data_IF_537064175294
#
_entry.id   IF_537064175294
#
_cell.length_a   1.000
_cell.length_b   1.000
_cell.length_c   1.000
_cell.angle_alpha   90.00
_cell.angle_beta   90.00
_cell.angle_gamma   90.00
#
_symmetry.space_group_name_H-M   'P 1'
#
loop_
_entity.id
_entity.type
_entity.pdbx_description
1 polymer ?
#
# COMPACT_ATOMS: atom_id res chain seq x y z
N UNK A 1 39.66 13.53 -4.33
CA UNK A 1 39.23 12.74 -3.31
C UNK A 1 37.62 13.11 -3.38
N UNK A 2 37.22 13.93 -3.86
CA UNK A 2 35.58 14.74 -3.54
C UNK A 2 35.03 13.63 -4.45
N UNK A 3 35.34 13.04 -5.59
CA UNK A 3 34.61 12.07 -6.92
C UNK A 3 34.85 10.80 -5.71
N UNK A 4 35.61 10.52 -4.88
CA UNK A 4 35.33 9.14 -4.49
C UNK A 4 34.19 9.34 -2.80
N UNK A 5 34.36 10.48 -2.11
CA UNK A 5 33.51 10.67 -1.29
C UNK A 5 32.02 10.28 -2.08
N UNK A 6 31.73 11.17 -3.29
CA UNK A 6 30.32 10.96 -3.75
C UNK A 6 30.05 9.70 -3.52
N UNK A 7 30.96 8.97 -4.70
CA UNK A 7 30.64 7.69 -5.18
C UNK A 7 30.25 7.31 -3.11
N UNK A 8 31.08 6.65 -2.72
CA UNK A 8 30.58 5.97 -1.41
C UNK A 8 29.23 6.98 -0.95
N UNK A 9 29.29 8.08 -0.81
CA UNK A 9 27.55 8.96 -0.32
C UNK A 9 26.56 7.84 -1.06
N UNK A 10 26.65 7.95 -2.31
CA UNK A 10 25.51 7.27 -3.44
C UNK A 10 25.42 5.64 -3.05
N UNK A 11 26.93 5.22 -2.87
CA UNK A 11 26.78 3.18 -2.49
C UNK A 11 26.07 3.29 -1.25
N UNK A 12 26.29 4.49 -0.04
CA UNK A 12 25.77 4.13 0.89
C UNK A 12 24.10 4.54 1.24
N UNK A 13 23.73 5.17 0.72
CA UNK A 13 22.23 5.61 0.01
C UNK A 13 21.56 4.44 -0.84
N UNK A 14 22.11 4.33 -1.55
CA UNK A 14 21.88 2.85 -2.29
C UNK A 14 21.63 1.87 -1.42
N UNK A 15 22.67 1.43 -0.64
CA UNK A 15 22.36 0.43 0.09
C UNK A 15 21.21 0.90 1.62
N UNK A 16 21.26 1.88 1.76
CA UNK A 16 20.11 2.28 2.76
C UNK A 16 18.74 2.29 2.22
N UNK A 17 18.76 2.63 1.10
CA UNK A 17 17.67 2.62 0.50
C UNK A 17 16.88 1.25 -0.21
N UNK A 18 17.97 0.02 -0.20
CA UNK A 18 17.67 -1.02 -0.67
C UNK A 18 17.01 -2.17 0.37
N UNK A 19 17.69 -2.04 1.99
CA UNK A 19 17.06 -1.90 3.31
C UNK A 19 15.38 -1.26 3.66
N UNK A 20 15.20 -0.68 2.91
CA UNK A 20 14.24 0.19 3.34
C UNK A 20 12.78 -0.78 2.60
N UNK A 21 13.10 -1.61 1.44
CA UNK A 21 12.27 -1.87 0.56
C UNK A 21 11.60 -3.13 1.10
N UNK A 22 10.55 -3.55 1.20
CA UNK A 22 10.02 -4.29 2.16
C UNK A 22 10.15 -5.79 1.44
N UNK A 23 10.79 -6.83 1.73
CA UNK A 23 10.84 -8.45 1.40
C UNK A 23 9.41 -9.05 1.27
N UNK A 24 8.77 -9.69 0.38
CA UNK A 24 7.74 -10.26 0.74
C UNK A 24 8.42 -12.16 0.56
N UNK A 25 8.07 -12.70 1.58
CA UNK A 25 8.45 -14.22 2.37
C UNK A 25 6.77 -14.96 1.83
N UNK A 26 6.38 -15.71 1.05
CA UNK A 26 5.33 -16.45 0.85
C UNK A 26 5.42 -17.15 1.62
N UNK A 27 5.78 -17.95 2.19
CA UNK A 27 6.09 -18.67 3.34
C UNK A 27 5.75 -18.18 4.59
N UNK A 28 6.21 -17.24 4.66
CA UNK A 28 5.74 -16.65 6.09
C UNK A 28 4.29 -16.54 6.50
N UNK A 29 3.98 -16.52 7.90
CA UNK A 29 2.75 -16.28 8.75
C UNK A 29 2.46 -14.90 8.40
N UNK A 30 1.04 -14.45 7.69
CA UNK A 30 0.87 -12.90 8.17
C UNK A 30 0.74 -12.66 9.46
N UNK A 31 0.65 -11.51 9.50
CA UNK A 31 0.47 -10.71 10.63
C UNK A 31 -1.07 -10.38 10.58
N UNK A 32 -1.48 -10.17 9.63
CA UNK A 32 -3.36 -10.17 9.47
C UNK A 32 -3.38 -11.00 7.99
N UNK A 33 -4.47 -11.87 8.25
CA UNK A 33 -4.69 -12.98 7.03
C UNK A 33 -5.92 -12.66 6.39
N UNK A 34 -6.43 -12.83 5.05
CA UNK A 34 -7.42 -12.25 4.37
C UNK A 34 -8.77 -12.12 5.42
N UNK A 35 -8.87 -13.11 6.47
CA UNK A 35 -10.45 -12.71 7.13
C UNK A 35 -10.34 -11.45 8.48
N UNK A 36 -9.02 -11.72 8.80
CA UNK A 36 -8.79 -10.37 9.31
C UNK A 36 -8.97 -8.61 9.13
N UNK A 37 -8.22 -8.98 7.68
CA UNK A 37 -8.66 -7.99 6.78
C UNK A 37 -9.98 -7.69 6.35
N UNK A 38 -10.84 -8.81 6.07
CA UNK A 38 -12.23 -8.22 6.23
C UNK A 38 -13.17 -8.38 7.48
N UNK A 39 -12.68 -8.07 8.21
CA UNK A 39 -12.80 -7.62 9.78
C UNK A 39 -12.75 -6.44 10.19
N UNK A 40 -11.37 -5.71 9.41
CA UNK A 40 -11.57 -4.24 9.19
C UNK A 40 -11.98 -3.68 8.53
N UNK A 41 -11.44 -3.99 7.16
CA UNK A 41 -12.16 -3.08 5.78
C UNK A 41 -13.61 -3.89 5.30
N UNK A 42 -14.75 -2.79 5.27
CA UNK A 42 -15.71 -2.60 4.82
C UNK A 42 -15.91 -2.98 2.95
N UNK A 43 -14.64 -3.39 2.16
CA UNK A 43 -14.46 -3.55 0.91
C UNK A 43 -14.82 -5.28 0.60
N UNK A 44 -15.26 -5.56 -0.70
CA UNK A 44 -15.46 -6.84 -0.76
C UNK A 44 -15.02 -6.68 -2.36
N UNK A 45 -14.90 -8.12 -2.94
CA UNK A 45 -15.00 -8.27 -3.84
C UNK A 45 -15.49 -7.74 -5.12
N UNK A 46 -15.35 -7.27 -6.04
CA UNK A 46 -14.40 -7.01 -6.80
C UNK A 46 -13.18 -6.31 -6.28
N UNK A 47 -13.75 -5.56 -5.06
CA UNK A 47 -12.69 -4.20 -4.61
C UNK A 47 -11.95 -4.24 -3.81
N UNK A 48 -11.87 -5.30 -2.91
CA UNK A 48 -10.67 -5.86 -1.76
C UNK A 48 -9.64 -5.67 -2.08
N UNK A 49 -8.30 -4.74 -2.39
CA UNK A 49 -7.80 -5.33 -3.26
C UNK A 49 -6.03 -5.30 -1.98
N UNK A 50 -6.45 -6.11 -0.96
CA UNK A 50 -5.31 -6.35 -0.14
C UNK A 50 -5.33 -7.94 0.13
N UNK A 51 -4.24 -8.86 -0.07
CA UNK A 51 -4.61 -10.41 0.56
C UNK A 51 -3.69 -10.51 1.45
N UNK A 52 -2.69 -9.61 2.09
CA UNK A 52 -2.60 -9.78 3.41
C UNK A 52 -1.93 -8.92 4.30
N UNK A 53 -1.51 -8.70 5.44
CA UNK A 53 -0.20 -7.88 6.01
C UNK A 53 0.42 -8.38 6.38
N UNK A 54 1.82 -8.39 5.84
CA UNK A 54 3.21 -9.10 6.34
C UNK A 54 3.48 -8.36 7.45
N UNK A 55 3.73 -6.77 8.00
CA UNK A 55 4.58 -6.19 8.77
C UNK A 55 3.50 -4.97 9.09
N UNK A 56 3.54 -5.03 10.84
CA UNK A 56 2.89 -3.72 11.12
C UNK A 56 3.45 -3.22 12.70
N UNK A 57 3.48 -1.83 12.28
CA UNK A 57 3.85 -1.24 13.78
C UNK A 57 2.91 -0.06 14.31
N UNK A 58 2.97 0.81 14.86
CA UNK A 58 2.00 1.92 15.28
C UNK A 58 1.67 2.90 14.38
N UNK A 59 3.28 3.00 13.28
CA UNK A 59 3.09 3.96 12.19
C UNK A 59 3.36 3.80 11.11
N UNK A 60 3.79 2.34 10.34
CA UNK A 60 4.03 1.40 9.22
C UNK A 60 3.05 0.21 9.33
N UNK A 61 2.69 0.14 7.98
CA UNK A 61 2.54 -0.96 7.56
C UNK A 61 2.87 -1.66 6.15
N UNK A 62 3.26 -2.96 6.25
CA UNK A 62 3.33 -3.78 4.68
C UNK A 62 2.41 -5.03 4.44
N UNK A 63 1.55 -4.62 3.46
CA UNK A 63 0.41 -5.21 2.76
C UNK A 63 0.85 -5.75 1.59
N UNK A 64 0.55 -6.88 1.06
CA UNK A 64 0.39 -7.62 -0.09
C UNK A 64 -0.91 -7.33 -0.94
N UNK A 65 -0.63 -7.30 -2.10
CA UNK A 65 -1.75 -7.77 -3.53
C UNK A 65 -1.32 -8.79 -4.43
N UNK A 66 -1.98 -9.92 -4.70
CA UNK A 66 -1.33 -10.70 -5.97
C UNK A 66 -1.95 -10.29 -7.01
N UNK A 67 -1.57 -10.51 -8.29
CA UNK A 67 -2.24 -9.71 -9.06
C UNK A 67 -2.48 -10.72 -10.27
N UNK A 68 -3.88 -11.34 -10.47
CA UNK A 68 -4.10 -12.58 -10.96
C UNK A 68 -4.52 -12.03 -12.92
N UNK A 69 -4.65 -13.10 -13.39
CA UNK A 69 -5.01 -13.09 -14.87
C UNK A 69 -6.46 -12.54 -14.97
N UNK A 70 -7.61 -13.07 -13.89
CA UNK A 70 -8.75 -13.10 -13.58
C UNK A 70 -9.38 -11.68 -13.13
N UNK A 71 -8.21 -10.51 -12.44
CA UNK A 71 -8.68 -9.57 -11.71
C UNK A 71 -9.98 -8.92 -12.69
N UNK A 72 -11.25 -8.43 -12.83
CA UNK A 72 -12.08 -7.70 -13.95
C UNK A 72 -11.33 -6.84 -14.32
N UNK A 73 -10.67 -6.14 -14.19
CA UNK A 73 -10.48 -4.62 -14.53
C UNK A 73 -9.46 -5.48 -16.22
N UNK A 74 -9.11 -6.37 -16.16
CA UNK A 74 -7.86 -6.47 -17.45
C UNK A 74 -8.81 -7.22 -18.42
N UNK A 75 -10.24 -7.45 -18.36
CA UNK A 75 -11.44 -7.83 -19.62
C UNK A 75 -11.36 -6.21 -20.17
N UNK A 76 -10.82 -5.00 -19.34
CA UNK A 76 -11.46 -3.23 -20.73
C UNK A 76 -9.62 -2.52 -19.98
N UNK A 77 -9.06 -3.19 -19.83
CA UNK A 77 -7.66 -2.31 -19.41
C UNK A 77 -6.74 -3.00 -19.20
N UNK A 78 -5.70 -3.73 -20.97
CA UNK A 78 -6.77 -3.67 -22.03
C UNK A 78 -6.75 -5.13 -22.44
N UNK A 79 -7.57 -5.28 -23.48
CA UNK A 79 -7.54 -6.74 -23.70
C UNK A 79 -6.44 -7.42 -24.18
N UNK A 80 -5.72 -6.83 -24.83
CA UNK A 80 -4.69 -7.32 -25.90
C UNK A 80 -3.37 -7.39 -24.73
N UNK A 81 -3.53 -6.54 -24.31
CA UNK A 81 -2.02 -6.03 -22.99
C UNK A 81 -2.98 -5.30 -21.98
N UNK A 82 -2.49 -6.69 -20.85
CA UNK A 82 -3.49 -6.32 -19.66
C UNK A 82 -2.34 -5.34 -18.83
N UNK A 83 -3.09 -4.61 -17.93
CA UNK A 83 -2.14 -3.52 -17.36
C UNK A 83 -3.03 -3.27 -16.13
N UNK A 84 -2.05 -3.25 -15.15
CA UNK A 84 -3.38 -2.80 -13.53
C UNK A 84 -3.61 -1.55 -13.78
N UNK A 85 -4.61 -0.75 -14.06
CA UNK A 85 -4.97 0.71 -13.70
C UNK A 85 -4.22 1.40 -12.68
N UNK A 86 -3.61 2.42 -12.60
CA UNK A 86 -2.62 3.16 -11.88
C UNK A 86 -3.73 2.75 -10.67
N UNK A 87 -4.24 3.86 -10.82
CA UNK A 87 -5.24 4.72 -10.00
C UNK A 87 -6.20 3.50 -9.05
N UNK A 88 -6.25 1.87 -9.51
CA UNK A 88 -6.30 1.09 -8.34
C UNK A 88 -5.19 0.60 -7.76
N UNK A 89 -3.92 1.04 -8.30
CA UNK A 89 -2.44 0.90 -7.07
C UNK A 89 -2.98 1.79 -6.28
N UNK A 90 -3.54 2.84 -6.12
CA UNK A 90 -3.72 4.33 -5.31
C UNK A 90 -4.37 3.28 -4.32
N UNK A 91 -5.74 2.96 -5.00
CA UNK A 91 -7.02 2.42 -4.35
C UNK A 91 -6.14 1.37 -2.98
N UNK A 92 -5.62 0.21 -3.57
CA UNK A 92 -5.32 -0.49 -2.86
C UNK A 92 -4.17 -0.52 -1.37
N UNK A 93 -3.07 0.14 -2.18
CA UNK A 93 -2.35 1.41 -1.11
C UNK A 93 -3.13 2.28 0.13
N UNK A 94 -4.33 3.03 -0.97
CA UNK A 94 -5.20 3.31 0.56
C UNK A 94 -5.77 2.26 1.63
N UNK A 95 -6.45 1.13 0.82
CA UNK A 95 -6.79 -0.05 1.80
C UNK A 95 -5.71 -0.53 2.80
N UNK A 96 -4.21 -0.76 2.36
CA UNK A 96 -3.07 -1.11 3.04
C UNK A 96 -3.31 0.32 4.31
N UNK A 97 -3.24 1.50 4.02
CA UNK A 97 -3.33 2.17 4.98
C UNK A 97 -4.63 2.10 5.97
N UNK A 98 -5.83 2.21 5.47
CA UNK A 98 -6.70 2.16 6.16
C UNK A 98 -6.77 1.05 6.98
N UNK A 99 -6.14 -0.04 6.82
CA UNK A 99 -5.90 -1.53 7.91
C UNK A 99 -5.09 -1.03 8.89
N UNK A 100 -3.75 -0.51 8.60
CA UNK A 100 -3.32 0.37 10.06
C UNK A 100 -3.96 1.35 10.71
N UNK A 101 -4.85 1.99 10.37
CA UNK A 101 -5.64 3.02 10.77
C UNK A 101 -7.20 2.49 11.94
N UNK A 102 -7.33 1.29 11.46
CA UNK A 102 -8.39 0.51 11.80
C UNK A 102 -8.34 -0.24 12.33
N UNK A 103 -7.11 -1.09 12.74
CA UNK A 103 -6.88 -1.87 13.59
C UNK A 103 -5.90 -1.34 15.04
N UNK A 104 -6.06 0.09 14.83
CA UNK A 104 -6.18 1.05 16.05
C UNK A 104 -7.19 1.14 16.87
N UNK A 105 -8.39 0.83 16.43
CA UNK A 105 -9.75 1.44 17.09
C UNK A 105 -9.84 0.27 17.36
N UNK A 106 -10.59 0.85 18.75
CA UNK A 106 -11.37 -0.66 19.56
C UNK A 106 -13.15 -1.53 18.41
N UNK A 107 -13.19 -0.76 17.88
CA UNK A 107 -14.51 -0.87 17.25
C UNK A 107 -14.53 -0.14 15.83
N UNK A 108 -13.61 -1.33 14.76
CA UNK A 108 -13.00 -0.83 13.74
C UNK A 108 -14.47 -0.89 12.58
N UNK A 109 -15.40 -1.46 12.87
CA UNK A 109 -16.44 -1.94 11.84
C UNK A 109 -17.35 -0.29 12.05
N UNK A 110 -17.12 0.29 13.44
CA UNK A 110 -17.76 1.80 13.11
C UNK A 110 -17.40 2.74 12.67
N UNK A 111 -16.70 2.68 11.94
CA UNK A 111 -15.52 3.39 11.34
C UNK A 111 -15.65 3.81 10.04
N UNK A 112 -15.76 4.34 9.00
CA UNK A 112 -15.38 4.60 7.89
C UNK A 112 -13.79 5.45 7.91
N UNK A 113 -13.49 5.29 6.18
CA UNK A 113 -12.06 5.99 5.84
C UNK A 113 -12.40 7.06 4.33
N UNK A 114 -12.40 8.22 4.40
CA UNK A 114 -12.78 8.74 3.10
C UNK A 114 -11.24 9.48 2.38
N UNK A 115 -11.23 9.50 1.37
CA UNK A 115 -9.90 10.39 0.78
C UNK A 115 -10.23 11.86 1.21
N UNK A 116 -9.82 12.41 1.15
CA UNK A 116 -9.77 14.09 1.08
C UNK A 116 -9.05 14.35 0.25
N UNK A 117 -7.21 13.69 0.11
CA UNK A 117 -6.29 14.38 -0.93
C UNK A 117 -5.71 13.82 -0.87
N UNK A 118 -5.26 12.97 -2.63
CA UNK A 118 -4.10 12.47 -2.84
C UNK A 118 -3.28 13.56 -3.62
N UNK A 119 -1.51 13.33 -3.46
CA UNK A 119 -0.59 14.44 -4.02
C UNK A 119 0.63 13.54 -4.25
N UNK A 120 1.25 14.25 -5.21
CA UNK A 120 2.47 13.47 -5.60
C UNK A 120 2.71 12.08 -6.13
N UNK A 121 1.14 12.03 -6.75
CA UNK A 121 1.42 10.33 -7.20
C UNK A 121 2.63 10.41 -8.66
N UNK A 122 3.31 9.51 -8.37
CA UNK A 122 3.82 8.48 -9.63
C UNK A 122 3.93 7.41 -10.21
N UNK A 123 3.79 6.75 -11.69
CA UNK A 123 3.55 5.80 -11.96
C UNK A 123 5.03 5.47 -12.73
N UNK A 124 5.90 4.76 -12.14
CA UNK A 124 6.86 4.39 -12.36
C UNK A 124 7.16 2.95 -13.55
N UNK A 125 6.18 2.40 -12.93
CA UNK A 125 6.43 1.34 -14.52
C UNK A 125 4.96 0.65 -14.09
N UNK A 126 5.17 -0.09 -15.17
CA UNK A 126 3.17 -0.91 -15.58
C UNK A 126 3.73 -1.96 -14.39
N UNK A 127 2.10 -2.82 -13.88
CA UNK A 127 1.94 -3.64 -13.57
C UNK A 127 1.12 -4.57 -14.01
N UNK A 128 1.75 -5.83 -13.88
CA UNK A 128 0.98 -6.90 -14.91
C UNK A 128 0.42 -8.21 -14.74
N UNK A 129 -0.24 -9.04 -14.93
CA UNK A 129 -0.87 -10.63 -14.47
C UNK A 129 0.66 -11.20 -14.23
N UNK A 130 0.48 -11.85 -12.67
CA UNK A 130 1.98 -12.39 -12.49
C UNK A 130 2.46 -11.49 -11.56
N UNK A 131 2.71 -10.33 -11.03
CA UNK A 131 3.12 -9.05 -10.15
C UNK A 131 2.42 -9.36 -8.74
N UNK A 132 3.08 -8.90 -8.43
CA UNK A 132 3.24 -9.39 -6.86
C UNK A 132 3.51 -7.55 -6.26
N UNK A 133 2.04 -7.14 -5.94
CA UNK A 133 2.32 -5.92 -5.41
C UNK A 133 2.80 -5.88 -3.57
N UNK A 134 3.86 -5.47 -3.37
CA UNK A 134 4.23 -4.92 -1.73
C UNK A 134 4.06 -3.77 -1.69
N UNK A 135 3.09 -3.09 -0.86
CA UNK A 135 2.87 -1.96 -0.40
C UNK A 135 3.66 -1.68 1.57
N UNK A 136 4.66 -0.09 0.92
CA UNK A 136 4.44 -0.15 2.15
C UNK A 136 3.99 1.36 2.52
N UNK A 137 3.34 1.77 3.61
CA UNK A 137 2.33 2.76 3.99
C UNK A 137 3.06 3.31 5.22
N UNK A 138 3.42 4.69 5.44
CA UNK A 138 3.71 4.87 6.72
C UNK A 138 3.06 6.40 7.32
N UNK A 139 2.81 6.60 8.10
CA UNK A 139 2.03 7.82 9.09
C UNK A 139 3.14 9.27 8.67
N UNK A 140 3.08 10.05 8.13
CA UNK A 140 3.62 11.11 7.78
C UNK A 140 3.65 12.10 9.01
N UNK A 141 2.21 12.36 10.05
CA UNK A 141 1.89 13.21 11.13
C UNK A 141 1.07 12.61 12.00
N UNK A 142 0.92 12.49 13.25
CA UNK A 142 0.68 12.33 14.28
C UNK A 142 -0.80 12.60 13.31
N UNK A 143 -1.60 11.35 14.04
CA UNK A 143 -3.52 11.76 13.75
C UNK A 143 -4.26 12.70 14.73
N UNK A 144 -4.65 13.71 13.77
CA UNK A 144 -5.11 14.95 14.56
C UNK A 144 -6.65 15.17 14.09
N UNK A 145 -8.00 15.40 15.20
CA UNK A 145 -8.96 15.29 14.50
C UNK A 145 -9.60 14.80 13.38
N UNK A 146 -9.43 13.18 13.44
CA UNK A 146 -9.45 12.15 12.52
C UNK A 146 -9.22 12.17 11.39
N UNK A 147 -7.97 13.19 10.90
CA UNK A 147 -7.02 13.46 10.06
C UNK A 147 -6.41 12.56 9.98
N UNK A 148 -5.64 11.71 8.90
CA UNK A 148 -4.72 11.01 8.45
C UNK A 148 -3.45 11.03 7.47
N UNK A 149 -2.24 11.73 7.50
CA UNK A 149 -1.51 11.85 6.50
C UNK A 149 -0.51 11.07 6.65
N UNK A 150 -1.01 9.79 5.31
CA UNK A 150 0.21 8.98 4.70
C UNK A 150 0.88 8.99 3.93
N UNK A 151 2.21 8.11 3.42
CA UNK A 151 2.53 7.93 2.25
C UNK A 151 2.69 6.80 2.36
N UNK A 152 2.30 6.11 0.66
CA UNK A 152 2.91 4.98 0.00
C UNK A 152 3.51 5.18 -0.98
N UNK A 153 3.87 3.78 -0.68
CA UNK A 153 5.09 3.10 -2.02
C UNK A 153 5.02 1.46 -2.37
N UNK A 154 4.58 1.50 -3.63
CA UNK A 154 4.37 0.03 -4.53
C UNK A 154 5.66 -0.56 -4.92
N UNK A 155 6.05 -1.88 -4.97
CA UNK A 155 7.11 -2.44 -5.14
C UNK A 155 6.51 -3.45 -5.81
N UNK A 156 7.42 -4.08 -6.88
CA UNK A 156 7.05 -5.39 -7.46
C UNK A 156 8.98 -5.87 -7.59
N UNK A 157 9.07 -6.71 -6.73
CA UNK A 157 10.52 -7.42 -5.98
C UNK A 157 11.00 -5.85 -5.48
N UNK A 158 12.34 -5.66 -5.96
CA UNK A 158 12.99 -4.44 -5.84
C UNK A 158 12.64 -3.25 -6.23
N UNK A 159 12.18 -3.41 -6.94
CA UNK A 159 11.54 -1.77 -8.07
C UNK A 159 10.25 -1.53 -7.93
N UNK A 160 10.71 -0.21 -7.50
CA UNK A 160 9.28 1.30 -7.24
C UNK A 160 8.49 1.23 -8.27
N UNK A 161 7.09 0.84 -8.16
CA UNK A 161 6.59 0.79 -9.66
C UNK A 161 5.36 1.97 -9.42
N UNK A 162 4.98 2.22 -8.25
CA UNK A 162 4.33 3.72 -7.80
C UNK A 162 4.33 4.52 -6.60
N UNK A 163 4.42 5.40 -6.24
CA UNK A 163 4.47 6.20 -5.10
C UNK A 163 3.35 7.70 -4.78
N UNK A 164 3.01 7.66 -3.64
CA UNK A 164 1.72 8.68 -3.16
C UNK A 164 1.78 9.55 -2.27
N UNK A 165 0.98 10.27 -1.84
CA UNK A 165 0.58 11.00 -0.41
C UNK A 165 -0.79 10.85 -0.36
N UNK A 166 -1.37 10.06 0.52
CA UNK A 166 -2.52 10.19 0.89
C UNK A 166 -2.91 11.22 2.11
N UNK A 167 -4.36 11.45 2.17
CA UNK A 167 -5.03 12.43 3.45
C UNK A 167 -6.13 11.79 3.44
N UNK A 168 -6.59 11.40 4.54
CA UNK A 168 -7.83 10.50 4.26
C UNK A 168 -8.73 10.68 5.82
N UNK A 169 -9.63 11.13 6.05
CA UNK A 169 -10.64 11.34 7.26
C UNK A 169 -11.01 10.21 7.98
N UNK A 170 -11.17 9.75 9.57
CA UNK A 170 -11.58 8.54 9.94
C UNK A 170 -13.42 9.29 10.76
N UNK A 171 -14.36 8.61 10.13
CA UNK A 171 -15.34 8.71 10.53
C UNK A 171 -16.09 7.95 11.31
N UNK A 172 -16.70 8.43 12.15
CA UNK A 172 -17.80 6.79 13.06
C UNK A 172 -19.40 7.12 12.48
N UNK A 173 -19.59 6.03 11.89
CA UNK A 173 -20.68 5.73 11.24
C UNK A 173 -21.91 6.04 12.14
N UNK A 174 -22.84 7.29 11.42
CA UNK A 174 -24.17 7.46 12.41
C UNK A 174 -25.06 5.92 12.34
N UNK A 175 -25.57 4.96 13.84
CA UNK A 175 -25.95 4.62 13.82
C UNK A 175 -27.41 4.84 13.46
#
# INVERSE_FOLDING_TARGET
NTHVAKILRKAAKDYFNKQSIPVYDPNAEPVIDINGIKALLPHRSPFLMVDRITEMTADSVVGIKTIGVNEGFFIGHFPDEPVMPGVLIIEAMAQVGGILVLSGLDEPAKYSTYFLKIDGVKFKKKVVPGDVLVFKVVFTAPIRRNIVCMRGEAYVGDTLVCEGEMVAQVIKNKQ
#
